data_IF_638004008767
#
_entry.id   IF_638004008767
#
_cell.length_a   1.000
_cell.length_b   1.000
_cell.length_c   1.000
_cell.angle_alpha   90.00
_cell.angle_beta   90.00
_cell.angle_gamma   90.00
#
_symmetry.space_group_name_H-M   'P 1'
#
loop_
_entity.id
_entity.type
_entity.pdbx_description
1 polymer ?
#
# COMPACT_ATOMS: atom_id res chain seq x y z
N UNK A 1 -99.53 -28.69 -31.04
CA UNK A 1 -98.75 -27.83 -31.32
C UNK A 1 -98.15 -26.87 -30.88
N UNK A 2 -98.22 -26.12 -29.92
CA UNK A 2 -98.24 -24.82 -28.84
C UNK A 2 -96.57 -25.55 -28.07
N UNK A 3 -97.04 -26.67 -27.29
CA UNK A 3 -95.88 -27.42 -26.48
C UNK A 3 -95.00 -27.92 -27.72
N UNK A 4 -95.00 -28.33 -28.65
CA UNK A 4 -93.51 -28.68 -29.60
C UNK A 4 -92.80 -27.20 -30.05
N UNK A 5 -93.81 -26.26 -30.25
CA UNK A 5 -92.86 -25.02 -30.77
C UNK A 5 -92.21 -24.68 -29.38
N UNK A 6 -92.68 -24.53 -28.14
CA UNK A 6 -91.80 -24.25 -26.79
C UNK A 6 -90.64 -24.88 -26.55
N UNK A 7 -90.86 -26.37 -26.91
CA UNK A 7 -90.03 -27.06 -26.99
C UNK A 7 -88.60 -27.18 -27.54
N UNK A 8 -89.03 -26.64 -29.16
CA UNK A 8 -88.11 -26.50 -29.64
C UNK A 8 -87.30 -24.97 -29.72
N UNK A 9 -87.65 -23.95 -29.20
CA UNK A 9 -87.78 -22.99 -28.40
C UNK A 9 -86.58 -22.94 -27.60
N UNK A 10 -86.78 -23.74 -26.19
CA UNK A 10 -85.90 -24.09 -25.54
C UNK A 10 -84.45 -25.04 -26.12
N UNK A 11 -84.71 -25.73 -26.81
CA UNK A 11 -83.91 -26.55 -27.66
C UNK A 11 -82.75 -25.62 -28.30
N UNK A 12 -83.03 -24.27 -28.89
CA UNK A 12 -82.58 -23.31 -29.63
C UNK A 12 -81.77 -22.78 -28.65
N UNK A 13 -82.70 -22.01 -27.18
CA UNK A 13 -81.83 -21.58 -26.88
C UNK A 13 -80.28 -21.68 -25.72
N UNK A 14 -80.49 -23.17 -25.51
CA UNK A 14 -79.66 -23.92 -24.79
C UNK A 14 -78.61 -24.23 -25.94
N UNK A 15 -79.26 -24.29 -27.40
CA UNK A 15 -77.79 -24.58 -28.05
C UNK A 15 -76.90 -23.00 -28.17
N UNK A 16 -77.74 -21.82 -28.34
CA UNK A 16 -77.05 -20.42 -28.20
C UNK A 16 -76.69 -20.31 -27.07
N UNK A 17 -76.74 -21.02 -25.88
CA UNK A 17 -75.94 -20.98 -24.54
C UNK A 17 -75.27 -21.39 -24.51
N UNK A 18 -74.99 -22.66 -24.64
CA UNK A 18 -74.19 -23.76 -25.13
C UNK A 18 -73.20 -23.73 -26.18
N UNK A 19 -73.39 -22.82 -27.35
CA UNK A 19 -72.29 -22.06 -28.07
C UNK A 19 -71.58 -21.22 -27.54
N UNK A 20 -72.28 -20.13 -26.98
CA UNK A 20 -71.15 -18.96 -26.12
C UNK A 20 -70.56 -19.60 -25.01
N UNK A 21 -70.97 -20.63 -24.42
CA UNK A 21 -70.02 -21.22 -23.10
C UNK A 21 -68.39 -22.08 -24.05
N UNK A 22 -68.43 -22.18 -25.10
CA UNK A 22 -67.76 -22.96 -25.58
C UNK A 22 -66.35 -21.82 -25.89
N UNK A 23 -66.99 -21.01 -26.48
CA UNK A 23 -66.60 -19.78 -27.02
C UNK A 23 -66.00 -19.02 -26.51
N UNK A 24 -66.58 -19.44 -24.66
CA UNK A 24 -65.62 -18.66 -22.99
C UNK A 24 -64.83 -19.54 -22.97
N UNK A 25 -65.09 -20.92 -23.10
CA UNK A 25 -64.32 -21.68 -22.67
C UNK A 25 -62.81 -21.69 -23.69
N UNK A 26 -63.03 -22.06 -24.68
CA UNK A 26 -61.71 -22.00 -25.92
C UNK A 26 -60.63 -20.60 -25.82
N UNK A 27 -61.30 -19.30 -26.05
CA UNK A 27 -60.70 -18.19 -25.22
C UNK A 27 -60.10 -18.23 -24.32
N UNK A 28 -60.41 -18.81 -23.34
CA UNK A 28 -59.57 -19.17 -21.78
C UNK A 28 -58.75 -19.62 -21.72
N UNK A 29 -58.78 -21.16 -22.63
CA UNK A 29 -57.60 -21.98 -23.08
C UNK A 29 -56.47 -21.35 -24.12
N UNK A 30 -56.80 -20.37 -24.77
CA UNK A 30 -55.93 -19.60 -25.33
C UNK A 30 -55.62 -18.74 -24.54
N UNK A 31 -56.01 -18.36 -23.82
CA UNK A 31 -54.87 -17.16 -22.82
C UNK A 31 -54.31 -18.02 -21.68
N UNK A 32 -55.03 -19.49 -20.95
CA UNK A 32 -54.20 -20.17 -20.40
C UNK A 32 -52.78 -20.79 -20.73
N UNK A 33 -52.71 -21.40 -22.25
CA UNK A 33 -52.03 -21.54 -23.16
C UNK A 33 -50.85 -20.23 -23.52
N UNK A 34 -51.35 -19.33 -23.65
CA UNK A 34 -50.19 -18.30 -24.08
C UNK A 34 -49.41 -17.76 -22.53
N UNK A 35 -50.51 -17.52 -21.77
CA UNK A 35 -49.25 -17.07 -20.65
C UNK A 35 -48.69 -18.37 -19.41
N UNK A 36 -49.07 -19.62 -19.91
CA UNK A 36 -48.40 -21.56 -19.84
C UNK A 36 -46.64 -20.54 -20.51
N UNK A 37 -46.89 -20.76 -21.46
CA UNK A 37 -45.58 -20.79 -22.53
C UNK A 37 -44.74 -19.36 -22.30
N UNK A 38 -45.42 -18.43 -21.98
CA UNK A 38 -44.43 -16.90 -21.40
C UNK A 38 -44.11 -17.47 -20.01
N UNK A 39 -44.50 -18.37 -19.67
CA UNK A 39 -44.12 -18.26 -17.97
C UNK A 39 -42.78 -19.90 -18.53
N UNK A 40 -43.12 -20.24 -19.26
CA UNK A 40 -41.99 -21.60 -19.43
C UNK A 40 -40.77 -20.49 -20.03
N UNK A 41 -41.04 -20.09 -21.24
CA UNK A 41 -40.01 -19.26 -21.53
C UNK A 41 -38.99 -18.65 -20.96
N UNK A 42 -39.96 -17.97 -19.95
CA UNK A 42 -39.25 -16.51 -19.15
C UNK A 42 -38.48 -17.44 -17.82
N UNK A 43 -38.84 -18.89 -17.44
CA UNK A 43 -38.10 -20.19 -16.44
C UNK A 43 -36.58 -20.28 -17.28
N UNK A 44 -36.94 -20.92 -18.89
CA UNK A 44 -35.60 -21.33 -19.51
C UNK A 44 -34.74 -20.35 -19.60
N UNK A 45 -35.20 -18.78 -19.74
CA UNK A 45 -34.37 -17.72 -19.74
C UNK A 45 -33.60 -17.56 -17.86
N UNK A 46 -34.32 -17.81 -17.31
CA UNK A 46 -33.85 -17.57 -15.63
C UNK A 46 -33.18 -18.82 -15.32
N UNK A 47 -33.08 -19.93 -16.12
CA UNK A 47 -32.67 -21.20 -15.66
C UNK A 47 -31.15 -21.11 -16.55
N UNK A 48 -31.28 -21.01 -17.37
CA UNK A 48 -30.09 -20.40 -18.81
C UNK A 48 -28.67 -19.78 -17.67
N UNK A 49 -29.41 -18.28 -17.08
CA UNK A 49 -29.24 -17.40 -16.63
C UNK A 49 -28.29 -18.16 -15.22
N UNK A 50 -28.96 -18.46 -14.16
CA UNK A 50 -28.27 -19.39 -13.00
C UNK A 50 -27.21 -20.45 -13.55
N UNK A 51 -27.09 -20.66 -14.38
CA UNK A 51 -26.41 -21.68 -14.78
C UNK A 51 -24.93 -20.94 -15.17
N UNK A 52 -25.39 -19.94 -15.46
CA UNK A 52 -24.15 -19.27 -16.67
C UNK A 52 -23.43 -18.16 -14.92
N UNK A 53 -24.03 -17.68 -14.21
CA UNK A 53 -23.79 -17.23 -13.10
C UNK A 53 -23.39 -18.82 -12.11
N UNK A 54 -23.11 -19.96 -11.97
CA UNK A 54 -23.11 -21.02 -11.65
C UNK A 54 -21.40 -21.12 -11.90
N UNK A 55 -21.13 -21.25 -13.54
CA UNK A 55 -20.08 -21.34 -14.27
C UNK A 55 -18.81 -20.48 -13.70
N UNK A 56 -19.54 -19.13 -13.90
CA UNK A 56 -18.66 -18.05 -13.43
C UNK A 56 -18.27 -18.40 -11.91
N UNK A 57 -19.25 -18.40 -11.28
CA UNK A 57 -18.82 -18.58 -9.96
C UNK A 57 -17.47 -19.74 -9.64
N UNK A 58 -17.60 -20.84 -10.10
CA UNK A 58 -16.73 -22.22 -10.18
C UNK A 58 -15.71 -21.34 -10.58
N UNK A 59 -15.57 -20.36 -12.05
CA UNK A 59 -14.42 -19.96 -12.51
C UNK A 59 -13.78 -19.16 -11.16
N UNK A 60 -14.53 -18.01 -10.95
CA UNK A 60 -14.31 -17.46 -9.65
C UNK A 60 -13.71 -17.79 -8.54
N UNK A 61 -14.26 -19.12 -8.09
CA UNK A 61 -13.29 -19.93 -7.24
C UNK A 61 -11.82 -20.60 -6.80
N UNK A 62 -11.74 -20.90 -8.57
CA UNK A 62 -10.12 -21.34 -9.32
C UNK A 62 -9.63 -20.00 -9.09
N UNK A 63 -9.83 -19.15 -9.64
CA UNK A 63 -8.86 -18.10 -9.40
C UNK A 63 -8.54 -17.36 -8.34
N UNK A 64 -9.09 -17.59 -7.07
CA UNK A 64 -9.26 -16.96 -5.99
C UNK A 64 -8.37 -18.16 -4.95
N UNK A 65 -8.06 -18.79 -5.38
CA UNK A 65 -7.15 -20.45 -4.68
C UNK A 65 -6.31 -19.94 -5.36
N UNK A 66 -5.81 -19.65 -6.76
CA UNK A 66 -4.94 -19.28 -7.59
C UNK A 66 -3.70 -18.16 -6.90
N UNK A 67 -4.63 -16.87 -6.45
CA UNK A 67 -4.16 -15.98 -5.99
C UNK A 67 -3.93 -16.05 -4.65
N UNK A 68 -4.42 -17.25 -3.98
CA UNK A 68 -4.57 -17.39 -2.76
C UNK A 68 -2.77 -18.42 -2.31
N UNK A 69 -2.96 -19.37 -3.44
CA UNK A 69 -1.47 -19.39 -3.12
C UNK A 69 -0.13 -18.98 -3.83
N UNK A 70 -0.15 -18.26 -4.81
CA UNK A 70 0.91 -17.07 -4.79
C UNK A 70 1.24 -15.87 -3.93
N UNK A 71 -0.15 -15.77 -3.42
CA UNK A 71 0.06 -14.43 -2.21
C UNK A 71 1.13 -15.37 -1.23
N UNK A 72 0.64 -16.71 -0.33
CA UNK A 72 1.42 -17.25 0.34
C UNK A 72 3.09 -17.83 0.16
N UNK A 73 3.21 -18.31 -1.47
CA UNK A 73 4.43 -18.43 -1.88
C UNK A 73 5.31 -16.95 -1.56
N UNK A 74 4.25 -15.94 -2.55
CA UNK A 74 5.68 -14.35 -1.53
C UNK A 74 5.44 -13.88 -0.51
N UNK A 75 4.78 -13.91 0.59
CA UNK A 75 4.44 -13.62 2.00
C UNK A 75 5.75 -15.25 2.75
N UNK A 76 6.04 -16.06 2.26
CA UNK A 76 6.57 -16.90 2.69
C UNK A 76 8.04 -16.41 1.87
N UNK A 77 8.04 -15.99 0.83
CA UNK A 77 9.70 -15.46 -0.16
C UNK A 77 10.22 -14.51 0.62
N UNK A 78 9.21 -13.64 1.41
CA UNK A 78 9.59 -12.23 2.05
C UNK A 78 10.08 -12.22 3.88
N UNK A 79 9.08 -13.63 3.86
CA UNK A 79 9.85 -13.32 5.94
C UNK A 79 11.33 -14.25 5.27
N UNK A 80 11.82 -15.17 4.56
CA UNK A 80 13.13 -15.24 4.32
C UNK A 80 13.73 -14.55 4.03
N UNK A 81 13.72 -13.41 3.05
CA UNK A 81 14.59 -12.26 2.68
C UNK A 81 14.87 -11.58 4.13
N UNK A 82 13.54 -10.87 4.11
CA UNK A 82 13.66 -10.08 6.01
C UNK A 82 14.78 -10.87 6.84
N UNK A 83 14.58 -11.69 7.13
CA UNK A 83 15.69 -13.08 8.04
C UNK A 83 16.83 -12.91 7.59
N UNK A 84 17.28 -13.20 5.94
CA UNK A 84 18.48 -12.82 5.20
C UNK A 84 19.31 -11.51 5.54
N UNK A 85 18.15 -10.41 5.52
CA UNK A 85 18.62 -8.93 5.33
C UNK A 85 19.01 -8.64 6.99
N UNK A 86 18.18 -8.99 8.27
CA UNK A 86 18.18 -9.17 9.31
C UNK A 86 19.96 -9.75 9.70
N UNK A 87 20.08 -11.05 9.05
CA UNK A 87 21.09 -11.71 9.74
C UNK A 87 22.73 -10.83 9.34
N UNK A 88 22.54 -10.15 7.71
CA UNK A 88 23.47 -9.26 6.98
C UNK A 88 23.63 -8.17 7.96
N UNK A 89 22.75 -7.59 8.31
CA UNK A 89 22.63 -5.70 8.78
C UNK A 89 23.63 -6.57 10.39
N UNK A 90 23.05 -7.59 10.87
CA UNK A 90 24.28 -8.14 12.29
C UNK A 90 25.07 -8.33 12.30
N UNK A 91 25.26 -9.30 10.91
CA UNK A 91 26.83 -9.12 10.54
C UNK A 91 27.74 -7.92 10.66
N UNK A 92 27.10 -7.33 9.77
CA UNK A 92 27.64 -5.76 9.50
C UNK A 92 27.98 -4.54 10.88
N UNK A 93 26.82 -4.89 11.71
CA UNK A 93 27.40 -3.99 12.95
C UNK A 93 27.85 -4.87 14.11
N UNK A 94 27.92 -6.03 13.99
CA UNK A 94 29.27 -7.24 15.22
C UNK A 94 30.33 -7.23 14.49
N UNK A 95 30.64 -6.32 13.20
CA UNK A 95 31.59 -7.00 12.49
C UNK A 95 32.59 -6.27 13.77
N UNK A 96 34.04 -6.57 14.22
CA UNK A 96 34.37 -6.07 14.62
C UNK A 96 36.06 -5.23 14.13
N UNK A 97 35.75 -5.25 12.93
CA UNK A 97 36.40 -4.32 11.75
C UNK A 97 35.44 -3.06 11.90
N UNK A 98 34.53 -2.97 11.60
CA UNK A 98 33.32 -1.82 11.13
C UNK A 98 33.36 -1.01 12.57
N UNK A 99 33.27 -1.70 13.43
CA UNK A 99 33.38 -1.04 14.90
C UNK A 99 35.11 -0.36 15.19
N UNK A 100 35.94 -0.97 14.83
CA UNK A 100 37.67 -0.05 14.85
C UNK A 100 37.48 0.55 13.65
N UNK A 101 36.95 0.74 12.15
CA UNK A 101 37.19 1.67 11.16
C UNK A 101 36.07 2.79 11.81
N UNK A 102 35.09 2.92 12.83
CA UNK A 102 34.53 3.58 13.24
C UNK A 102 35.31 4.45 14.36
N UNK A 103 35.82 3.57 15.50
CA UNK A 103 36.32 4.27 16.39
C UNK A 103 37.58 5.04 15.37
N UNK A 104 38.63 4.33 14.52
CA UNK A 104 39.74 4.63 14.04
C UNK A 104 38.91 6.21 13.48
N UNK A 105 37.90 6.31 12.81
CA UNK A 105 37.36 7.60 11.74
C UNK A 105 37.01 8.46 13.31
N UNK A 106 36.76 8.13 14.18
CA UNK A 106 36.26 9.21 15.27
C UNK A 106 37.17 10.01 15.83
N UNK A 107 38.24 9.06 16.11
CA UNK A 107 40.01 9.67 16.72
C UNK A 107 40.40 10.43 15.24
N UNK A 108 40.58 10.25 13.98
CA UNK A 108 40.57 11.48 13.36
C UNK A 108 40.22 12.76 13.47
N UNK A 109 38.73 12.40 13.23
CA UNK A 109 37.96 13.62 13.42
C UNK A 109 38.08 14.27 14.41
N UNK A 110 38.10 13.86 16.02
CA UNK A 110 38.28 14.65 17.24
C UNK A 110 40.22 15.62 16.71
N UNK A 111 40.89 14.94 16.55
CA UNK A 111 42.04 15.28 15.97
C UNK A 111 41.93 16.42 15.32
N UNK A 112 40.90 17.10 14.54
CA UNK A 112 40.61 18.17 13.48
C UNK A 112 39.96 18.82 14.14
N UNK A 113 39.12 18.94 15.56
CA UNK A 113 38.43 19.42 16.36
C UNK A 113 39.19 20.83 17.12
N UNK A 114 39.23 21.73 16.88
CA UNK A 114 39.40 22.99 17.90
C UNK A 114 39.47 22.57 19.69
N UNK A 115 40.68 22.01 20.03
CA UNK A 115 40.81 22.21 21.50
C UNK A 115 39.81 22.88 22.58
N UNK A 116 39.69 24.22 22.50
CA UNK A 116 38.87 24.73 23.11
C UNK A 116 37.68 24.59 23.20
N UNK A 117 36.97 24.67 22.74
CA UNK A 117 35.21 23.99 21.77
C UNK A 117 35.53 22.87 22.20
N UNK A 118 36.01 22.20 21.68
CA UNK A 118 35.57 20.37 21.08
C UNK A 118 34.74 19.97 20.33
N UNK A 119 34.67 21.02 19.45
CA UNK A 119 33.29 21.16 18.23
C UNK A 119 33.54 21.47 16.93
N UNK A 120 33.81 22.69 17.12
CA UNK A 120 34.78 23.61 15.37
C UNK A 120 35.75 23.00 14.95
N UNK A 121 36.19 22.69 13.54
CA UNK A 121 37.33 22.06 13.02
C UNK A 121 38.63 23.42 13.31
N UNK A 122 39.81 22.89 13.10
CA UNK A 122 40.79 24.22 13.01
C UNK A 122 40.84 24.37 11.90
N UNK A 123 40.90 25.58 11.75
CA UNK A 123 41.27 26.85 10.63
C UNK A 123 41.97 28.12 11.08
N UNK A 124 42.63 28.20 12.29
CA UNK A 124 43.61 29.23 12.32
C UNK A 124 45.15 28.55 12.90
N UNK A 125 46.21 29.10 12.97
CA UNK A 125 47.09 28.93 13.49
C UNK A 125 47.78 30.00 14.10
N UNK A 126 48.31 30.05 15.58
CA UNK A 126 49.37 30.88 15.96
C UNK A 126 50.71 30.73 15.74
N UNK A 127 51.30 31.33 14.77
CA UNK A 127 52.58 31.69 14.10
C UNK A 127 53.55 31.69 15.25
N UNK A 128 53.57 32.11 17.02
CA UNK A 128 54.63 32.23 17.83
C UNK A 128 54.52 31.02 18.38
N UNK A 129 53.77 29.58 18.23
CA UNK A 129 53.23 28.59 19.01
C UNK A 129 53.18 27.57 18.18
N UNK A 130 52.47 27.75 16.68
CA UNK A 130 52.01 26.63 15.99
C UNK A 130 51.17 25.89 16.40
N UNK A 131 49.98 26.14 17.86
CA UNK A 131 48.96 25.89 18.08
C UNK A 131 47.99 25.99 17.37
N UNK A 132 47.17 25.23 16.92
CA UNK A 132 45.71 24.58 16.11
C UNK A 132 44.44 25.42 16.65
N UNK A 133 43.89 26.26 16.09
CA UNK A 133 42.20 26.14 16.49
C UNK A 133 41.05 26.89 15.87
N UNK A 134 40.00 26.56 16.11
CA UNK A 134 38.60 27.41 15.59
C UNK A 134 38.87 28.92 15.28
N UNK A 135 38.74 29.30 14.48
CA UNK A 135 38.38 31.09 14.24
C UNK A 135 37.90 31.81 15.55
N UNK A 136 36.27 31.25 15.39
CA UNK A 136 35.79 32.02 16.78
C UNK A 136 36.73 32.11 18.04
N UNK A 137 37.20 30.82 18.17
CA UNK A 137 38.06 30.88 19.32
C UNK A 137 38.97 31.64 19.76
N UNK A 138 39.75 31.99 18.82
CA UNK A 138 41.13 32.71 18.79
C UNK A 138 40.89 34.35 18.78
N UNK A 139 39.52 34.76 17.93
CA UNK A 139 39.27 35.76 17.87
C UNK A 139 38.91 36.24 19.42
N UNK A 140 38.07 35.57 20.16
CA UNK A 140 37.67 35.75 21.73
C UNK A 140 38.83 36.36 22.13
N UNK A 141 39.82 35.80 22.08
CA UNK A 141 41.17 35.58 22.93
C UNK A 141 41.84 37.38 22.36
N UNK A 142 41.91 37.08 21.26
CA UNK A 142 42.34 38.29 20.41
C UNK A 142 41.95 39.70 21.18
N UNK A 143 40.80 39.65 20.56
CA UNK A 143 39.73 40.60 21.52
C UNK A 143 39.75 41.21 23.23
N UNK A 144 40.73 40.35 24.39
CA UNK A 144 41.19 40.37 25.53
C UNK A 144 41.91 41.15 25.41
N UNK A 145 42.58 41.80 26.77
CA UNK A 145 44.25 41.87 26.85
C UNK A 145 45.04 41.00 26.99
N UNK A 146 44.33 40.24 27.34
CA UNK A 146 45.61 38.62 27.84
C UNK A 146 45.28 38.16 27.03
N UNK A 147 46.15 38.03 25.91
CA UNK A 147 46.22 37.30 24.71
C UNK A 147 47.77 36.26 24.82
N UNK A 148 47.05 34.98 25.40
CA UNK A 148 48.31 33.60 25.38
C UNK A 148 47.37 32.79 24.74
N UNK A 149 47.97 32.13 24.26
CA UNK A 149 47.64 30.65 23.46
C UNK A 149 47.04 29.66 24.76
N UNK A 150 45.98 29.16 23.82
CA UNK A 150 45.11 28.25 24.88
C UNK A 150 45.55 26.54 25.52
N UNK A 151 46.67 26.63 24.64
CA UNK A 151 47.65 25.09 24.55
C UNK A 151 48.70 25.47 25.63
N UNK A 152 49.08 26.71 25.47
CA UNK A 152 51.25 26.67 25.88
C UNK A 152 51.25 27.85 26.44
N UNK A 153 50.00 28.82 26.74
CA UNK A 153 50.57 30.14 27.48
C UNK A 153 51.35 31.32 26.68
N UNK A 154 51.62 31.35 25.78
CA UNK A 154 52.57 32.00 24.56
C UNK A 154 52.03 33.18 24.48
N UNK A 155 52.34 34.09 24.27
CA UNK A 155 51.95 35.66 24.31
C UNK A 155 51.52 35.75 22.94
N UNK A 156 50.55 36.30 21.96
CA UNK A 156 50.65 36.39 20.57
C UNK A 156 49.81 37.65 20.17
N UNK A 157 49.78 38.17 19.49
CA UNK A 157 49.41 39.28 18.97
C UNK A 157 48.36 39.30 17.71
N UNK A 158 47.42 39.93 17.29
CA UNK A 158 46.51 40.22 16.00
C UNK A 158 47.28 39.53 14.87
N UNK A 159 48.48 39.47 14.42
CA UNK A 159 49.33 39.66 13.38
C UNK A 159 50.12 38.47 13.17
N UNK A 160 49.82 37.85 14.28
CA UNK A 160 50.14 36.16 14.69
C UNK A 160 49.24 34.77 14.52
N UNK A 161 47.73 35.31 13.89
CA UNK A 161 46.73 34.74 13.75
C UNK A 161 46.89 34.45 12.36
N UNK A 162 46.88 33.52 11.80
CA UNK A 162 46.91 33.10 10.28
C UNK A 162 46.18 32.53 10.40
N UNK A 163 44.90 31.87 8.82
CA UNK A 163 44.21 31.22 8.76
C UNK A 163 45.28 29.74 7.86
N UNK A 164 44.59 28.53 8.10
CA UNK A 164 44.75 27.49 7.31
C UNK A 164 43.56 26.90 7.05
N UNK A 165 43.80 25.77 5.95
CA UNK A 165 42.94 24.97 5.03
C UNK A 165 43.40 23.50 5.41
N UNK A 166 42.73 23.03 5.71
CA UNK A 166 43.28 21.26 6.47
C UNK A 166 41.82 20.21 5.70
#
# INVERSE_FOLDING_TARGET
>A
LKSHLEHIRRLADDRAHNSSSVDTIERRLADVSKSSQQTVTKHEESQSQVDQNRALLAEMQIELENQRFGRRRVEEDLVSLKRKAEELTSILEGSSLVEKLRKELTEYRDILKCRVCNERRKEVVITKCFHLFCNPCIQHIVETRHRKCPSCSASFGVNDVKPVYI
#
